data_IF_696745815114
#
_entry.id   IF_696745815114
#
_cell.length_a   1.000
_cell.length_b   1.000
_cell.length_c   1.000
_cell.angle_alpha   90.00
_cell.angle_beta   90.00
_cell.angle_gamma   90.00
#
_symmetry.space_group_name_H-M   'P 1'
#
loop_
_entity.id
_entity.type
_entity.pdbx_description
1 polymer ?
#
# COMPACT_ATOMS: atom_id res chain seq x y z
N UNK A 1 -5.27 19.32 15.53
CA UNK A 1 -5.98 18.02 14.83
C UNK A 1 -5.31 16.74 15.47
N UNK A 2 -6.14 15.94 16.17
CA UNK A 2 -5.25 14.43 16.18
C UNK A 2 -5.09 13.11 15.00
N UNK A 3 -3.44 13.43 14.90
CA UNK A 3 -2.83 12.85 13.61
C UNK A 3 -3.21 11.36 13.38
N UNK A 4 -3.39 11.13 14.96
CA UNK A 4 -4.00 9.22 14.88
C UNK A 4 -5.40 9.17 14.01
N UNK A 5 -5.96 9.95 14.09
CA UNK A 5 -7.25 9.81 13.73
C UNK A 5 -8.03 10.34 12.02
N UNK A 6 -6.88 10.75 11.42
CA UNK A 6 -6.20 10.57 9.62
C UNK A 6 -7.06 10.12 9.24
N UNK A 7 -7.08 8.57 9.31
CA UNK A 7 -7.51 7.61 8.81
C UNK A 7 -9.00 7.24 8.73
N UNK A 8 -9.97 7.75 9.89
CA UNK A 8 -11.05 7.90 10.05
C UNK A 8 -11.53 8.91 8.80
N UNK A 9 -10.76 9.88 9.80
CA UNK A 9 -11.76 11.59 8.82
C UNK A 9 -11.60 11.20 7.55
N UNK A 10 -10.37 10.98 6.69
CA UNK A 10 -10.16 10.50 5.16
C UNK A 10 -11.36 9.70 4.60
N UNK A 11 -12.05 8.85 5.27
CA UNK A 11 -13.05 7.36 5.17
C UNK A 11 -14.28 8.44 5.07
N UNK A 12 -14.49 9.17 6.14
CA UNK A 12 -15.61 9.98 5.97
C UNK A 12 -15.48 11.06 4.84
N UNK A 13 -14.67 11.83 4.75
CA UNK A 13 -14.68 12.35 3.66
C UNK A 13 -14.87 12.06 2.35
N UNK A 14 -14.55 10.57 2.05
CA UNK A 14 -15.09 9.91 1.05
C UNK A 14 -16.33 9.39 1.27
N UNK A 15 -16.67 8.99 1.90
CA UNK A 15 -18.26 8.67 2.20
C UNK A 15 -19.50 9.94 1.52
N UNK A 16 -18.90 11.11 2.05
CA UNK A 16 -19.35 12.06 1.50
C UNK A 16 -19.21 12.54 0.04
N UNK A 17 -18.57 11.89 -0.88
CA UNK A 17 -17.61 12.47 -2.23
C UNK A 17 -17.23 14.01 -1.89
N UNK A 18 -16.33 14.22 -1.20
CA UNK A 18 -15.70 15.44 -1.06
C UNK A 18 -14.85 15.12 -2.13
N UNK A 19 -14.05 16.39 -2.37
CA UNK A 19 -13.43 16.57 -3.45
C UNK A 19 -11.61 15.79 -3.07
N UNK A 20 -11.43 15.21 -4.40
CA UNK A 20 -10.24 14.44 -4.39
C UNK A 20 -8.92 15.36 -3.68
N UNK A 21 -8.99 16.47 -4.13
CA UNK A 21 -7.86 18.14 -3.84
C UNK A 21 -7.55 18.06 -2.55
N UNK A 22 -9.15 18.55 -1.93
CA UNK A 22 -9.40 18.50 -0.54
C UNK A 22 -8.67 16.83 0.17
N UNK A 23 -9.02 15.96 -0.09
CA UNK A 23 -8.11 14.68 0.93
C UNK A 23 -7.27 14.53 0.56
N UNK A 24 -6.25 15.02 -1.43
CA UNK A 24 -4.80 14.62 -0.92
C UNK A 24 -3.86 16.07 -0.18
N UNK A 25 -4.56 17.14 -0.19
CA UNK A 25 -4.00 18.45 0.51
C UNK A 25 -4.09 17.63 1.97
N UNK A 26 -5.42 17.23 2.74
CA UNK A 26 -5.16 17.18 3.85
C UNK A 26 -4.45 16.28 4.09
N UNK A 27 -4.31 14.98 3.59
CA UNK A 27 -3.22 14.16 3.83
C UNK A 27 -1.48 14.42 3.50
N UNK A 28 -1.16 15.38 2.79
CA UNK A 28 -0.02 16.39 2.84
C UNK A 28 0.37 16.85 3.62
N UNK A 29 -0.37 18.09 4.20
CA UNK A 29 -0.67 19.39 4.87
C UNK A 29 -0.50 18.03 7.04
N UNK A 30 -1.26 17.07 7.08
CA UNK A 30 -1.42 16.66 7.83
C UNK A 30 -0.08 15.92 8.41
N UNK A 31 1.19 16.32 8.66
CA UNK A 31 2.82 15.96 9.61
C UNK A 31 2.29 15.47 10.66
N UNK A 32 2.07 14.30 11.18
CA UNK A 32 2.29 13.62 12.29
C UNK A 32 2.55 12.15 11.58
N UNK A 33 1.94 11.22 13.09
CA UNK A 33 2.46 9.46 12.91
C UNK A 33 0.87 9.29 12.79
N UNK A 34 0.30 8.95 11.66
CA UNK A 34 -1.09 7.53 11.71
C UNK A 34 -0.44 6.70 10.77
N UNK A 35 -1.51 5.61 11.27
CA UNK A 35 -1.36 4.53 10.52
C UNK A 35 -1.66 4.34 8.84
N UNK A 36 -0.07 4.29 8.28
CA UNK A 36 -0.74 4.30 6.94
C UNK A 36 -1.01 3.34 6.41
N UNK A 37 -1.62 1.45 7.11
CA UNK A 37 -1.94 0.43 7.18
C UNK A 37 -3.82 0.96 7.32
N UNK A 38 -3.85 1.68 8.29
CA UNK A 38 -5.53 1.94 8.40
C UNK A 38 -5.74 3.02 7.20
N UNK A 39 -5.26 4.16 7.22
CA UNK A 39 -4.88 4.97 5.74
C UNK A 39 -5.50 4.17 4.66
N UNK A 40 -4.83 3.04 4.07
CA UNK A 40 -4.81 2.44 2.78
C UNK A 40 -6.01 1.62 3.13
N UNK A 41 -6.21 1.34 4.20
CA UNK A 41 -7.66 0.08 4.48
C UNK A 41 -8.78 1.00 4.42
N UNK A 42 -8.81 2.18 4.84
CA UNK A 42 -10.05 2.90 4.57
C UNK A 42 -10.24 3.50 3.57
N UNK A 43 -9.44 3.89 2.37
CA UNK A 43 -9.33 3.73 1.05
C UNK A 43 -9.50 2.62 0.37
N UNK A 44 -8.97 1.36 0.71
CA UNK A 44 -9.40 0.69 -0.23
C UNK A 44 -10.87 -0.13 -0.08
N UNK A 45 -11.20 0.17 1.11
CA UNK A 45 -12.25 -0.44 1.41
C UNK A 45 -13.88 0.27 0.55
N UNK A 46 -13.59 1.43 0.12
CA UNK A 46 -13.86 2.24 -0.82
C UNK A 46 -13.71 2.14 -2.40
N UNK A 47 -12.89 1.15 -2.71
CA UNK A 47 -12.33 0.99 -4.04
C UNK A 47 -11.71 2.46 -4.71
N UNK A 48 -11.08 3.54 -3.88
CA UNK A 48 -10.33 4.47 -4.27
C UNK A 48 -9.33 4.76 -3.81
N UNK A 49 -8.32 3.35 -3.87
CA UNK A 49 -7.18 3.66 -3.56
C UNK A 49 -5.79 4.31 -5.08
N UNK A 50 -6.72 4.50 -5.95
CA UNK A 50 -5.79 5.45 -7.25
C UNK A 50 -5.95 6.95 -6.43
N UNK A 51 -6.37 7.07 -5.46
CA UNK A 51 -6.06 8.74 -5.13
C UNK A 51 -5.04 8.66 -4.50
N UNK A 52 -4.55 7.44 -3.73
CA UNK A 52 -3.25 7.84 -2.60
C UNK A 52 -1.94 7.28 -3.29
N UNK A 53 -2.20 7.09 -4.84
CA UNK A 53 -1.18 6.02 -5.46
C UNK A 53 -0.08 7.63 -5.51
N UNK A 54 -0.14 8.69 -5.80
CA UNK A 54 0.74 9.38 -6.18
C UNK A 54 1.65 10.34 -4.94
N UNK A 55 1.01 10.09 -3.43
CA UNK A 55 1.06 10.17 -2.06
C UNK A 55 1.85 8.61 -1.54
N UNK A 56 1.71 7.31 -2.04
CA UNK A 56 2.80 6.76 -1.64
C UNK A 56 3.72 6.10 -2.86
N UNK A 57 3.86 7.05 -4.03
CA UNK A 57 5.25 7.00 -4.64
C UNK A 57 5.56 7.73 -4.36
N UNK A 58 5.55 8.89 -3.81
CA UNK A 58 6.26 9.89 -3.31
C UNK A 58 6.80 9.70 -2.21
N UNK A 59 6.34 8.64 -1.06
CA UNK A 59 7.17 8.26 0.16
C UNK A 59 8.16 7.69 0.18
N UNK A 60 8.07 6.30 -0.90
CA UNK A 60 8.87 5.50 -1.52
C UNK A 60 10.02 6.45 -2.34
N UNK A 61 10.07 7.36 -2.76
CA UNK A 61 10.86 8.27 -3.32
C UNK A 61 11.39 8.84 -2.28
N UNK A 62 11.16 9.28 -1.29
CA UNK A 62 11.19 10.14 -0.22
C UNK A 62 12.71 9.30 0.48
N UNK A 63 12.78 8.02 0.64
CA UNK A 63 13.39 6.74 0.92
C UNK A 63 12.59 5.83 2.32
N UNK A 64 11.23 6.30 2.28
CA UNK A 64 10.29 5.14 2.93
C UNK A 64 10.76 4.08 2.72
N UNK A 65 10.82 3.56 4.15
CA UNK A 65 11.60 1.90 4.48
C UNK A 65 9.85 1.01 4.63
N UNK A 66 8.57 2.14 5.34
CA UNK A 66 7.93 1.51 5.91
C UNK A 66 6.89 0.26 4.92
N UNK A 67 7.00 -0.60 6.04
CA UNK A 67 6.04 -2.11 4.80
C UNK A 67 4.80 -1.90 4.36
N UNK A 68 3.82 -0.79 5.13
CA UNK A 68 2.28 -0.65 5.00
C UNK A 68 2.58 0.30 3.48
N UNK A 69 2.60 0.99 3.56
CA UNK A 69 3.57 2.02 2.08
C UNK A 69 3.94 1.25 0.71
N UNK A 70 4.73 0.31 1.01
CA UNK A 70 5.23 -0.85 0.34
C UNK A 70 4.22 -1.51 -0.17
N UNK A 71 3.34 -2.23 0.85
CA UNK A 71 2.56 -3.31 0.46
C UNK A 71 1.54 -2.86 -0.18
N UNK A 72 0.79 -1.34 0.26
CA UNK A 72 0.00 -0.59 -0.66
C UNK A 72 0.11 -0.47 -2.23
N UNK A 73 1.43 -0.07 -2.25
CA UNK A 73 1.91 0.48 -4.06
C UNK A 73 2.38 -1.16 -4.47
N UNK A 74 2.49 -2.17 -4.28
CA UNK A 74 2.66 -3.54 -5.03
C UNK A 74 0.94 -4.02 -4.89
N UNK A 75 0.20 -4.21 -4.29
CA UNK A 75 -1.33 -4.53 -4.45
C UNK A 75 -1.50 -3.88 -5.44
N UNK A 76 -1.47 -2.48 -5.68
CA UNK A 76 -1.63 -1.56 -6.44
C UNK A 76 -1.40 -1.64 -7.97
N UNK A 77 -0.15 -2.27 -7.89
CA UNK A 77 0.67 -2.05 -9.41
C UNK A 77 0.65 -3.60 -9.54
N UNK A 78 0.31 -4.77 -9.07
CA UNK A 78 -0.62 -5.85 -8.96
C UNK A 78 -1.96 -5.63 -9.51
N UNK A 79 -2.88 -5.00 -9.20
CA UNK A 79 -3.91 -4.93 -10.05
C UNK A 79 -3.86 -3.97 -11.04
N UNK A 80 -3.17 -3.20 -11.36
CA UNK A 80 -3.16 -1.73 -12.81
C UNK A 80 -2.25 -2.90 -13.74
N UNK A 81 -1.55 -4.16 -13.64
CA UNK A 81 -0.35 -4.94 -14.11
C UNK A 81 0.51 -3.85 -14.75
N UNK A 82 1.35 -2.79 -13.91
CA UNK A 82 2.26 -1.88 -14.13
C UNK A 82 3.66 -2.54 -13.39
N UNK A 83 4.00 -2.89 -14.14
CA UNK A 83 5.77 -3.69 -14.14
C UNK A 83 5.90 -4.39 -12.33
N UNK A 84 4.28 -4.89 -11.89
CA UNK A 84 4.40 -5.57 -10.74
C UNK A 84 5.38 -6.54 -10.41
N UNK A 85 6.39 -7.51 -11.21
CA UNK A 85 7.74 -8.26 -11.29
C UNK A 85 8.69 -7.64 -11.10
N UNK A 86 8.69 -6.13 -11.61
CA UNK A 86 9.85 -5.57 -11.25
C UNK A 86 10.16 -4.92 -10.04
N UNK A 87 8.88 -4.50 -9.49
CA UNK A 87 8.43 -4.01 -8.28
C UNK A 87 8.81 -5.32 -7.09
N UNK A 88 8.12 -6.52 -7.24
CA UNK A 88 8.45 -7.40 -6.33
C UNK A 88 9.95 -7.92 -6.56
N UNK A 89 10.58 -7.91 -7.16
CA UNK A 89 12.38 -8.28 -7.64
C UNK A 89 13.26 -6.78 -7.21
N UNK A 90 12.64 -5.49 -7.10
CA UNK A 90 13.59 -4.58 -6.71
C UNK A 90 13.27 -4.19 -5.32
N UNK A 91 12.12 -4.29 -4.90
CA UNK A 91 11.76 -3.78 -3.54
C UNK A 91 11.77 -4.42 -2.15
N UNK A 92 12.43 -3.85 -0.99
CA UNK A 92 13.28 -4.85 -0.23
C UNK A 92 12.09 -4.61 1.24
N UNK A 93 11.38 -3.89 1.07
CA UNK A 93 10.52 -3.42 2.44
C UNK A 93 8.99 -3.60 2.61
N UNK A 94 8.35 -4.16 0.96
CA UNK A 94 7.32 -4.77 1.11
C UNK A 94 7.39 -6.46 2.09
N UNK A 95 6.51 -6.65 2.95
CA UNK A 95 5.86 -7.84 3.39
C UNK A 95 5.70 -8.67 2.64
N UNK A 96 6.56 -9.72 2.22
CA UNK A 96 6.77 -10.83 1.03
C UNK A 96 5.45 -11.83 1.43
N UNK A 97 4.87 -11.92 2.42
CA UNK A 97 3.69 -12.75 3.17
C UNK A 97 2.11 -12.10 2.81
N UNK A 98 2.64 -10.74 2.56
CA UNK A 98 0.79 -10.13 2.61
C UNK A 98 0.50 -10.19 1.45
N UNK A 99 1.89 -9.18 0.48
CA UNK A 99 1.79 -9.35 -0.97
C UNK A 99 1.31 -10.19 -1.72
N UNK A 100 2.21 -11.90 -0.95
CA UNK A 100 2.49 -13.28 -1.71
C UNK A 100 0.86 -13.49 -1.69
N UNK A 101 0.39 -13.50 -0.90
CA UNK A 101 -1.12 -14.07 -0.03
C UNK A 101 -2.41 -12.99 -1.18
N UNK A 102 -1.99 -12.24 -1.28
CA UNK A 102 -2.93 -10.75 -2.39
C UNK A 102 -2.35 -11.75 -3.72
N UNK A 103 -1.56 -11.78 -4.05
CA UNK A 103 -1.08 -12.28 -5.46
C UNK A 103 -1.66 -13.69 -5.59
N UNK A 104 -1.88 -14.58 -4.99
CA UNK A 104 -2.58 -16.27 -5.08
C UNK A 104 -3.88 -16.12 -5.76
N UNK A 105 -4.61 -15.10 -5.49
CA UNK A 105 -5.98 -15.03 -5.79
C UNK A 105 -6.15 -14.32 -7.39
N UNK A 106 -4.90 -13.54 -7.56
CA UNK A 106 -4.31 -12.79 -8.84
C UNK A 106 -3.56 -13.11 -10.02
N UNK A 107 -2.73 -13.67 -9.63
CA UNK A 107 -1.81 -14.00 -10.43
C UNK A 107 -0.24 -15.28 -9.79
N UNK A 108 -0.61 -16.11 -9.76
CA UNK A 108 0.45 -17.26 -9.48
C UNK A 108 1.49 -17.72 -9.60
N UNK A 109 2.32 -16.58 -10.53
CA UNK A 109 3.41 -16.25 -10.90
C UNK A 109 3.51 -15.13 -9.76
N UNK A 110 3.48 -13.99 -10.14
CA UNK A 110 3.65 -13.07 -8.81
C UNK A 110 3.67 -13.34 -7.48
N UNK A 111 3.09 -13.87 -7.55
CA UNK A 111 2.83 -14.80 -5.46
C UNK A 111 4.81 -15.48 -5.80
N UNK A 112 4.79 -16.43 -6.51
CA UNK A 112 6.00 -17.19 -5.96
C UNK A 112 6.99 -16.38 -5.97
N UNK A 113 7.18 -14.88 -7.20
CA UNK A 113 8.56 -14.07 -7.35
C UNK A 113 8.07 -13.53 -5.43
N UNK A 114 6.91 -13.33 -4.82
CA UNK A 114 6.75 -12.64 -3.81
C UNK A 114 7.51 -13.04 -3.20
N UNK A 115 7.19 -14.69 -2.61
CA UNK A 115 7.63 -15.36 -1.49
C UNK A 115 9.05 -15.66 -1.67
N UNK A 116 9.21 -16.26 -2.75
CA UNK A 116 10.91 -16.34 -3.36
C UNK A 116 11.96 -14.87 -2.75
N UNK A 117 11.16 -13.73 -3.10
CA UNK A 117 11.87 -12.94 -2.33
C UNK A 117 12.05 -12.16 -0.94
N UNK A 118 11.04 -13.06 -0.07
CA UNK A 118 11.04 -13.13 1.50
C UNK A 118 11.96 -14.03 2.07
N UNK A 119 13.12 -15.43 0.91
CA UNK A 119 13.14 -16.18 0.94
C UNK A 119 12.40 -17.33 2.26
N UNK A 120 10.81 -16.98 2.13
CA UNK A 120 9.81 -18.09 2.89
C UNK A 120 10.47 -19.73 1.98
N UNK A 121 11.31 -19.90 1.98
CA UNK A 121 11.55 -21.35 1.73
C UNK A 121 12.22 -22.03 2.80
N UNK A 122 12.77 -21.03 3.49
CA UNK A 122 13.43 -21.84 5.47
C UNK A 122 12.23 -21.66 6.00
N UNK A 123 11.20 -21.98 6.05
CA UNK A 123 10.02 -22.53 6.77
C UNK A 123 9.16 -24.18 5.94
N UNK A 124 9.81 -24.29 5.43
CA UNK A 124 9.42 -25.43 4.81
C UNK A 124 10.12 -26.84 4.84
N UNK A 125 11.22 -26.72 5.95
CA UNK A 125 11.94 -27.53 7.14
C UNK A 125 12.65 -27.21 8.32
N UNK A 126 11.63 -27.64 9.19
CA UNK A 126 11.60 -28.29 10.46
C UNK A 126 10.59 -28.61 10.81
#
# INVERSE_FOLDING_TARGET
VNPSRLPVVIGGLLDVDCSEDVIKNLILVVRGQFSTDELVAEVEKRNRLKLLLPWLEARIHEGCEEPATHNALAKKYIDTNNNPERFLRENPYYDSRVVGKYCEKRDPHLACVAYERGQCDLELIN
#
